data_IF_139267111643
#
_entry.id   IF_139267111643
#
_cell.length_a   1.000
_cell.length_b   1.000
_cell.length_c   1.000
_cell.angle_alpha   90.00
_cell.angle_beta   90.00
_cell.angle_gamma   90.00
#
_symmetry.space_group_name_H-M   'P 1'
#
loop_
_entity.id
_entity.type
_entity.pdbx_description
1 polymer ?
#
# COMPACT_ATOMS: atom_id res chain seq x y z
N UNK A 1 -6.61 -38.33 -19.61
CA UNK A 1 -6.34 -36.13 -19.45
C UNK A 1 -7.65 -35.95 -18.59
N UNK A 2 -7.87 -35.79 -16.86
CA UNK A 2 -8.44 -35.25 -16.39
C UNK A 2 -8.14 -33.77 -16.66
N UNK A 3 -9.49 -33.08 -16.94
CA UNK A 3 -9.68 -31.37 -17.37
C UNK A 3 -10.68 -31.00 -16.73
N UNK A 4 -9.97 -30.63 -15.26
CA UNK A 4 -10.25 -30.45 -13.87
C UNK A 4 -10.33 -28.74 -13.77
N UNK A 5 -11.73 -28.24 -14.74
CA UNK A 5 -12.34 -27.25 -14.47
C UNK A 5 -13.08 -26.36 -13.48
N UNK A 6 -12.23 -25.35 -12.89
CA UNK A 6 -12.32 -25.13 -11.18
C UNK A 6 -13.37 -23.67 -11.97
N UNK A 7 -14.73 -23.66 -11.37
CA UNK A 7 -16.11 -22.82 -11.54
C UNK A 7 -16.29 -22.47 -10.05
N UNK A 8 -16.00 -20.65 -10.13
CA UNK A 8 -15.88 -19.85 -8.73
C UNK A 8 -17.26 -19.01 -9.04
N UNK A 9 -17.96 -19.05 -8.25
CA UNK A 9 -19.27 -18.15 -7.89
C UNK A 9 -19.09 -17.63 -6.64
N UNK A 10 -19.35 -16.54 -7.20
CA UNK A 10 -19.26 -15.24 -6.10
C UNK A 10 -20.29 -13.99 -6.24
N UNK A 11 -21.29 -13.79 -5.31
CA UNK A 11 -22.15 -12.85 -5.07
C UNK A 11 -21.99 -11.57 -4.16
N UNK A 12 -22.28 -10.81 -4.97
CA UNK A 12 -21.72 -9.19 -4.47
C UNK A 12 -23.12 -8.17 -4.18
N UNK A 13 -23.81 -7.91 -4.02
CA UNK A 13 -24.85 -6.63 -3.85
C UNK A 13 -26.01 -7.32 -5.13
N UNK A 14 -26.33 -8.25 -5.37
CA UNK A 14 -27.10 -9.08 -6.45
C UNK A 14 -26.90 -9.34 -7.45
N UNK A 15 -25.31 -8.92 -7.44
CA UNK A 15 -24.66 -9.49 -8.96
C UNK A 15 -24.01 -10.48 -9.01
N UNK A 16 -24.24 -11.65 -9.74
CA UNK A 16 -23.19 -13.31 -9.41
C UNK A 16 -22.40 -12.62 -10.70
N UNK A 17 -21.20 -12.98 -10.42
CA UNK A 17 -20.25 -13.57 -10.98
C UNK A 17 -19.73 -14.00 -11.31
N UNK A 18 -19.84 -15.45 -12.88
CA UNK A 18 -19.15 -16.37 -13.13
C UNK A 18 -17.82 -16.68 -13.16
N UNK A 19 -16.82 -16.65 -13.08
CA UNK A 19 -15.48 -16.92 -13.48
C UNK A 19 -15.08 -18.43 -14.14
N UNK A 20 -15.09 -18.62 -15.26
CA UNK A 20 -14.80 -19.70 -15.90
C UNK A 20 -13.04 -20.00 -16.30
N UNK A 21 -12.12 -20.30 -15.41
CA UNK A 21 -10.60 -20.09 -16.28
C UNK A 21 -10.79 -21.54 -17.24
N UNK A 22 -10.21 -21.15 -18.26
CA UNK A 22 -10.30 -22.14 -19.70
C UNK A 22 -8.73 -22.35 -19.29
N UNK A 23 -8.34 -23.85 -19.65
CA UNK A 23 -6.43 -23.45 -19.84
C UNK A 23 -6.56 -23.37 -21.57
N UNK A 24 -5.54 -22.67 -21.62
CA UNK A 24 -4.91 -21.74 -22.60
C UNK A 24 -3.80 -22.64 -23.11
N UNK A 25 -3.96 -22.69 -24.86
CA UNK A 25 -2.50 -23.23 -25.55
C UNK A 25 -1.37 -21.84 -25.31
N UNK A 26 -0.88 -22.64 -25.11
CA UNK A 26 0.60 -22.02 -24.85
C UNK A 26 0.77 -21.13 -23.12
N UNK A 27 0.63 -21.82 -22.53
CA UNK A 27 0.73 -21.06 -21.16
C UNK A 27 -0.29 -19.98 -20.58
N UNK A 28 -0.96 -19.56 -21.41
CA UNK A 28 -1.71 -18.46 -20.59
C UNK A 28 -3.38 -18.71 -20.45
N UNK A 29 -3.64 -18.49 -18.50
CA UNK A 29 -5.18 -18.78 -18.45
C UNK A 29 -6.17 -17.79 -18.86
N UNK A 30 -7.21 -18.27 -19.76
CA UNK A 30 -7.76 -17.51 -20.32
C UNK A 30 -9.25 -17.31 -19.43
N UNK A 31 -9.21 -16.47 -18.72
CA UNK A 31 -10.54 -16.21 -17.53
C UNK A 31 -11.65 -15.53 -18.35
N UNK A 32 -13.00 -15.86 -18.23
CA UNK A 32 -14.00 -15.57 -19.05
C UNK A 32 -14.68 -15.63 -17.99
N UNK A 33 -14.91 -14.35 -17.90
CA UNK A 33 -16.20 -13.57 -16.74
C UNK A 33 -17.36 -13.14 -17.08
N UNK A 34 -18.63 -13.63 -16.41
CA UNK A 34 -20.00 -13.94 -17.05
C UNK A 34 -20.29 -12.99 -16.09
N UNK A 35 -21.16 -11.73 -16.00
CA UNK A 35 -21.75 -10.95 -14.88
C UNK A 35 -23.28 -11.35 -15.34
N UNK A 36 -23.86 -11.72 -14.50
CA UNK A 36 -25.77 -11.73 -14.28
C UNK A 36 -26.13 -10.59 -13.96
N UNK A 37 -26.48 -9.58 -14.67
CA UNK A 37 -27.63 -8.66 -13.41
C UNK A 37 -28.86 -9.01 -13.68
N UNK A 38 -29.60 -9.15 -12.61
CA UNK A 38 -30.67 -9.31 -13.21
C UNK A 38 -31.82 -8.44 -13.11
N UNK A 39 -31.99 -8.44 -14.70
CA UNK A 39 -33.07 -8.19 -15.19
C UNK A 39 -33.12 -8.57 -16.74
N UNK A 40 -34.52 -9.17 -16.93
CA UNK A 40 -34.36 -9.58 -18.34
C UNK A 40 -33.64 -10.47 -19.50
N UNK A 41 -34.20 -11.95 -19.76
CA UNK A 41 -33.65 -12.80 -20.58
C UNK A 41 -33.37 -12.23 -22.09
N UNK A 42 -32.49 -11.71 -22.17
CA UNK A 42 -31.56 -10.96 -23.31
C UNK A 42 -30.55 -12.08 -23.63
N UNK A 43 -30.91 -13.32 -25.35
CA UNK A 43 -29.99 -14.03 -25.77
C UNK A 43 -28.67 -13.48 -25.83
N UNK A 44 -27.98 -15.08 -25.85
CA UNK A 44 -26.75 -14.56 -26.17
C UNK A 44 -26.40 -14.03 -27.16
N UNK A 45 -25.78 -12.78 -27.08
CA UNK A 45 -25.08 -12.35 -28.74
C UNK A 45 -23.56 -12.10 -28.42
N UNK A 46 -22.88 -13.48 -28.91
CA UNK A 46 -21.45 -14.06 -30.14
C UNK A 46 -21.71 -12.96 -30.91
N UNK A 47 -21.19 -11.79 -31.10
CA UNK A 47 -20.59 -11.39 -32.08
C UNK A 47 -19.48 -10.14 -31.17
N UNK A 48 -18.36 -10.64 -31.12
CA UNK A 48 -16.69 -9.64 -31.13
C UNK A 48 -16.15 -10.31 -32.12
N UNK A 49 -16.08 -9.92 -33.42
CA UNK A 49 -14.92 -9.92 -34.26
C UNK A 49 -13.70 -9.67 -33.54
N UNK A 50 -12.57 -10.24 -34.19
CA UNK A 50 -11.15 -10.28 -33.46
C UNK A 50 -11.09 -8.84 -33.49
N UNK A 51 -10.77 -7.77 -34.23
CA UNK A 51 -10.67 -6.47 -33.75
C UNK A 51 -11.69 -5.94 -33.08
N UNK A 52 -12.56 -6.20 -32.60
CA UNK A 52 -13.24 -5.65 -31.43
C UNK A 52 -12.75 -5.76 -30.00
N UNK A 53 -12.28 -7.22 -30.23
CA UNK A 53 -11.31 -7.84 -29.06
C UNK A 53 -9.88 -7.13 -28.78
N UNK A 54 -9.12 -6.35 -29.92
CA UNK A 54 -8.36 -5.78 -29.95
C UNK A 54 -8.23 -4.53 -29.55
N UNK A 55 -9.56 -3.81 -29.71
CA UNK A 55 -10.00 -2.25 -29.32
C UNK A 55 -10.09 -2.61 -27.88
N UNK A 56 -10.62 -3.50 -27.52
CA UNK A 56 -10.95 -3.62 -25.51
C UNK A 56 -9.46 -3.80 -24.95
N UNK A 57 -8.82 -4.50 -25.71
CA UNK A 57 -7.11 -4.20 -24.94
C UNK A 57 -6.65 -3.16 -24.85
N UNK A 58 -7.21 -2.42 -25.44
CA UNK A 58 -6.20 -0.82 -25.47
C UNK A 58 -6.90 0.02 -24.19
N UNK A 59 -8.11 -0.66 -23.66
CA UNK A 59 -9.01 0.31 -22.53
C UNK A 59 -8.52 -0.41 -21.42
N UNK A 60 -7.50 -1.66 -20.88
CA UNK A 60 -7.19 -1.80 -19.49
C UNK A 60 -6.69 -0.77 -18.86
N UNK A 61 -7.29 0.00 -18.84
CA UNK A 61 -6.72 1.28 -17.58
C UNK A 61 -6.95 0.52 -16.49
N UNK A 62 -6.18 0.04 -15.93
CA UNK A 62 -5.89 -0.35 -14.60
C UNK A 62 -6.14 0.78 -13.61
N UNK A 63 -7.64 0.34 -13.36
CA UNK A 63 -8.38 1.35 -12.07
C UNK A 63 -7.12 1.66 -11.05
N UNK A 64 -5.90 2.36 -10.63
CA UNK A 64 -5.23 2.38 -9.33
C UNK A 64 -6.71 2.60 -8.53
N UNK A 65 -6.50 1.67 -7.41
CA UNK A 65 -7.50 1.72 -6.29
C UNK A 65 -6.54 2.92 -5.22
N UNK A 66 -6.57 4.00 -5.10
CA UNK A 66 -6.07 4.98 -4.45
C UNK A 66 -7.20 5.85 -3.39
N UNK A 67 -6.61 5.29 -2.56
CA UNK A 67 -7.14 5.99 -0.95
C UNK A 67 -6.69 7.32 -0.18
N UNK A 68 -7.62 7.98 -0.32
CA UNK A 68 -7.07 9.02 0.17
C UNK A 68 -7.67 9.59 1.60
N UNK A 69 -6.70 10.44 2.21
CA UNK A 69 -6.86 10.80 4.08
C UNK A 69 -7.02 11.76 4.29
N UNK A 70 -7.24 12.57 5.32
CA UNK A 70 -7.09 13.79 5.30
C UNK A 70 -6.63 14.21 7.07
N UNK A 71 -6.03 15.34 7.17
CA UNK A 71 -5.78 15.33 8.88
C UNK A 71 -4.86 14.24 9.99
N UNK A 72 -3.78 13.68 8.94
CA UNK A 72 -3.38 12.15 9.33
C UNK A 72 -2.33 12.66 9.63
N UNK A 73 -1.59 11.66 10.08
CA UNK A 73 -0.08 11.79 10.79
C UNK A 73 0.68 9.82 10.07
N UNK A 74 1.51 10.75 9.01
CA UNK A 74 1.98 9.46 8.77
C UNK A 74 3.33 9.14 9.03
N UNK A 75 3.78 7.75 9.54
CA UNK A 75 5.10 7.22 10.14
C UNK A 75 5.89 6.79 8.50
N UNK A 76 6.71 6.50 8.17
CA UNK A 76 7.80 6.07 7.25
C UNK A 76 9.31 5.56 8.14
N UNK A 77 9.88 4.98 7.35
CA UNK A 77 10.90 4.45 7.67
C UNK A 77 11.93 5.51 7.00
N UNK A 78 13.08 5.86 8.01
CA UNK A 78 13.88 6.57 7.17
C UNK A 78 14.94 5.82 7.22
N UNK A 79 16.27 6.46 6.98
CA UNK A 79 17.82 5.77 7.19
C UNK A 79 18.20 5.36 8.82
N UNK A 80 17.89 6.39 9.53
CA UNK A 80 17.85 6.94 11.25
C UNK A 80 16.84 6.54 11.87
N UNK A 81 16.56 5.30 12.11
CA UNK A 81 14.78 5.42 12.54
C UNK A 81 13.59 5.91 12.32
N UNK A 82 12.68 6.25 12.76
CA UNK A 82 11.31 6.48 11.74
C UNK A 82 10.89 7.89 12.01
N UNK A 83 10.30 8.40 10.24
CA UNK A 83 10.25 9.58 10.05
C UNK A 83 8.70 9.61 10.89
N UNK A 84 8.20 11.16 11.18
CA UNK A 84 7.05 11.36 11.24
C UNK A 84 6.53 12.41 10.99
N UNK A 85 5.45 12.07 9.80
CA UNK A 85 5.03 13.60 9.17
C UNK A 85 3.41 14.08 9.32
N UNK A 86 3.23 15.03 9.80
CA UNK A 86 1.58 15.80 9.80
C UNK A 86 1.29 15.67 8.66
N UNK A 87 0.24 15.23 7.75
CA UNK A 87 -0.37 15.36 6.96
C UNK A 87 -1.91 16.33 6.79
N UNK A 88 -2.01 17.30 6.03
CA UNK A 88 -3.20 17.81 5.70
C UNK A 88 -3.74 16.80 4.75
N UNK A 89 -2.81 16.46 3.53
CA UNK A 89 -3.50 15.36 2.83
C UNK A 89 -2.58 14.00 2.94
N UNK A 90 -3.10 13.14 2.56
CA UNK A 90 -2.73 11.49 2.55
C UNK A 90 -3.34 10.49 0.87
N UNK A 91 -2.61 10.35 0.04
CA UNK A 91 -3.46 9.55 -0.84
C UNK A 91 -2.12 7.90 -0.66
N UNK A 92 -2.73 6.81 -0.73
CA UNK A 92 -2.03 5.55 -0.57
C UNK A 92 -2.13 5.03 -2.10
N UNK A 93 -1.81 4.57 -2.78
CA UNK A 93 -1.62 4.40 -4.42
C UNK A 93 -1.25 2.93 -4.37
N UNK A 94 -1.34 1.47 -5.16
CA UNK A 94 -0.58 0.66 -5.16
C UNK A 94 -0.67 1.17 -6.82
N UNK A 95 1.81 1.26 -7.35
CA UNK A 95 1.56 0.88 -8.68
C UNK A 95 3.12 0.17 -9.19
N UNK A 96 2.46 -0.17 -10.33
CA UNK A 96 3.66 -1.18 -10.98
C UNK A 96 4.54 -0.42 -11.54
N UNK A 97 5.73 -0.47 -11.26
CA UNK A 97 7.64 0.32 -11.73
C UNK A 97 7.83 -0.79 -12.22
N UNK A 98 8.79 -0.13 -12.85
CA UNK A 98 10.12 -1.36 -14.20
C UNK A 98 10.72 -2.24 -13.00
N UNK A 99 10.78 -1.89 -11.75
CA UNK A 99 11.98 -2.73 -10.94
C UNK A 99 10.73 -3.44 -10.11
N UNK A 100 9.63 -2.76 -9.97
CA UNK A 100 8.96 -3.28 -9.12
C UNK A 100 7.48 -3.64 -8.99
N UNK A 101 7.13 -4.85 -9.24
CA UNK A 101 5.35 -4.63 -9.88
C UNK A 101 4.25 -4.43 -8.98
N UNK A 102 4.83 -3.98 -7.88
CA UNK A 102 4.12 -3.40 -6.45
C UNK A 102 5.38 -2.98 -5.63
N UNK A 103 4.38 -1.53 -6.05
CA UNK A 103 4.86 -0.45 -4.94
C UNK A 103 4.03 0.39 -4.59
N UNK A 104 3.91 0.32 -3.54
CA UNK A 104 3.28 1.84 -3.01
C UNK A 104 4.03 2.80 -3.01
N UNK A 105 3.21 3.76 -3.55
CA UNK A 105 2.87 5.38 -3.87
C UNK A 105 2.31 6.26 -2.66
N UNK A 106 3.24 6.87 -1.69
CA UNK A 106 2.26 7.49 -0.71
C UNK A 106 2.92 9.09 -1.50
N UNK A 107 1.29 9.68 -1.63
CA UNK A 107 1.37 11.08 -2.05
C UNK A 107 1.02 11.80 -0.72
N UNK A 108 1.52 13.50 -0.36
CA UNK A 108 1.02 13.87 1.15
C UNK A 108 1.12 15.38 0.90
N UNK A 109 0.67 16.32 1.66
CA UNK A 109 0.98 17.55 1.94
C UNK A 109 1.02 17.65 3.27
N UNK A 110 2.54 17.94 3.62
CA UNK A 110 2.62 18.20 5.03
C UNK A 110 2.03 19.62 5.66
N UNK A 111 1.39 19.56 6.90
CA UNK A 111 0.91 20.77 7.28
C UNK A 111 1.52 21.74 7.43
N UNK A 112 1.57 22.72 6.78
CA UNK A 112 1.77 23.89 6.45
C UNK A 112 2.86 24.65 5.38
N UNK A 113 2.48 23.05 4.52
CA UNK A 113 2.98 23.77 3.33
C UNK A 113 2.15 23.18 1.95
N UNK A 114 2.49 23.75 0.80
CA UNK A 114 1.49 24.41 0.02
C UNK A 114 1.60 23.31 -1.32
N UNK A 115 2.79 22.62 -1.23
CA UNK A 115 3.28 21.20 -2.15
C UNK A 115 3.41 20.04 -1.45
N UNK A 116 2.73 19.47 -2.96
CA UNK A 116 2.17 18.00 -2.77
C UNK A 116 3.95 17.48 -2.69
N UNK A 117 4.63 16.34 -1.82
CA UNK A 117 5.57 15.27 -1.67
C UNK A 117 5.11 14.04 -1.56
N UNK A 118 6.03 12.91 -2.37
CA UNK A 118 5.55 11.70 -2.69
C UNK A 118 7.08 10.59 -2.30
N UNK A 119 6.74 9.72 -1.54
CA UNK A 119 7.52 8.56 -2.09
C UNK A 119 7.08 7.34 -2.17
N UNK A 120 7.94 6.07 -2.94
CA UNK A 120 7.55 5.17 -3.40
C UNK A 120 8.12 4.31 -2.63
N UNK A 121 7.59 3.46 -1.33
CA UNK A 121 7.97 2.65 -0.85
C UNK A 121 7.86 1.38 -1.59
N UNK A 122 8.98 0.44 -1.88
CA UNK A 122 9.10 -0.46 -2.70
C UNK A 122 9.95 -1.94 -2.14
N UNK A 123 9.63 -3.02 -2.25
CA UNK A 123 10.17 -4.20 -1.37
C UNK A 123 11.66 -3.98 -1.59
N UNK A 124 12.11 -3.85 -1.01
CA UNK A 124 14.09 -4.00 -0.85
C UNK A 124 14.42 -5.03 -0.33
N UNK A 125 15.27 -6.34 -0.67
CA UNK A 125 15.69 -7.50 -0.18
C UNK A 125 14.83 -8.11 0.68
N UNK A 126 13.20 -8.17 0.11
CA UNK A 126 12.59 -9.33 0.54
C UNK A 126 12.06 -9.27 2.23
N UNK A 127 11.90 -7.70 2.45
CA UNK A 127 11.44 -6.75 3.39
C UNK A 127 10.12 -5.99 3.14
N UNK A 128 8.94 -6.07 3.58
CA UNK A 128 7.80 -5.92 3.50
C UNK A 128 8.35 -4.21 3.80
N UNK A 129 7.54 -3.35 3.11
CA UNK A 129 7.54 -1.71 3.46
C UNK A 129 6.57 -1.63 4.75
N UNK A 130 7.36 -0.83 5.12
CA UNK A 130 6.81 0.21 6.91
C UNK A 130 6.23 1.44 6.56
N UNK A 131 4.94 1.39 6.41
CA UNK A 131 4.50 2.51 7.46
C UNK A 131 3.47 2.61 7.89
N UNK A 132 2.59 3.50 8.89
CA UNK A 132 1.58 3.37 9.35
C UNK A 132 1.12 4.68 9.31
N UNK A 133 -0.31 4.74 9.69
CA UNK A 133 -1.03 6.22 9.15
C UNK A 133 -2.10 5.96 10.65
N UNK A 134 -1.80 7.36 11.61
CA UNK A 134 -2.64 7.74 12.85
C UNK A 134 -3.73 8.50 11.84
N UNK A 135 -5.31 8.86 12.51
CA UNK A 135 -5.83 9.74 11.89
C UNK A 135 -5.81 10.80 13.49
N UNK A 136 -5.24 12.03 12.91
CA UNK A 136 -5.17 13.35 13.91
C UNK A 136 -3.94 14.04 13.71
N UNK A 137 -3.51 14.65 14.26
CA UNK A 137 -2.57 15.35 14.08
C UNK A 137 -1.29 15.37 15.84
N UNK A 138 -0.74 15.23 16.34
CA UNK A 138 0.15 15.61 17.83
C UNK A 138 0.44 14.31 18.10
N UNK A 139 -0.04 13.05 17.47
CA UNK A 139 0.77 11.61 17.77
C UNK A 139 2.21 11.46 18.00
N UNK A 140 1.95 10.85 19.06
CA UNK A 140 3.87 10.13 19.00
C UNK A 140 4.48 10.64 18.28
N UNK A 141 5.89 11.16 18.98
CA UNK A 141 6.99 11.52 18.55
C UNK A 141 7.71 10.38 18.55
N UNK A 142 8.40 9.76 17.61
CA UNK A 142 9.25 8.76 17.15
C UNK A 142 10.35 9.10 18.37
N UNK A 143 11.35 8.24 19.08
CA UNK A 143 12.40 8.18 19.75
C UNK A 143 13.41 8.87 18.88
N UNK A 144 14.26 9.77 19.57
CA UNK A 144 15.71 10.32 18.67
C UNK A 144 16.36 9.09 18.26
N UNK A 145 17.04 9.21 16.98
CA UNK A 145 18.10 8.40 16.39
C UNK A 145 18.90 7.99 17.49
N UNK A 146 19.84 9.59 18.03
CA UNK A 146 20.67 9.79 18.19
C UNK A 146 21.28 9.70 20.01
N UNK A 147 22.05 9.38 21.14
CA UNK A 147 21.69 9.34 22.62
C UNK A 147 21.96 10.93 22.58
N UNK A 148 22.75 11.19 24.07
CA UNK A 148 23.16 12.40 24.59
C UNK A 148 24.20 12.59 23.62
N UNK A 149 24.78 13.85 23.34
CA UNK A 149 25.85 14.02 22.92
C UNK A 149 27.03 13.77 24.16
N UNK A 150 28.08 13.43 23.67
CA UNK A 150 29.44 13.09 24.52
C UNK A 150 30.57 14.32 24.09
N UNK A 151 30.80 15.43 25.18
CA UNK A 151 31.92 16.12 24.61
C UNK A 151 32.76 15.74 24.71
N UNK A 152 34.09 15.63 23.34
CA UNK A 152 35.40 14.96 23.41
C UNK A 152 36.74 15.81 23.68
N UNK A 153 36.14 17.27 24.18
CA UNK A 153 36.92 18.17 23.92
C UNK A 153 37.46 19.20 22.79
N UNK A 154 37.74 20.29 22.80
CA UNK A 154 37.95 20.96 21.48
C UNK A 154 36.80 21.57 21.01
N UNK A 155 35.76 21.67 21.68
CA UNK A 155 34.50 22.19 21.07
C UNK A 155 33.89 20.85 19.97
N UNK A 156 34.58 20.08 19.80
CA UNK A 156 33.46 18.76 19.25
C UNK A 156 32.76 18.06 20.05
N UNK A 157 31.67 18.17 19.77
CA UNK A 157 31.01 17.24 20.76
C UNK A 157 30.57 15.83 19.70
N UNK A 158 30.39 14.30 20.24
CA UNK A 158 29.90 13.20 19.15
C UNK A 158 29.09 12.68 19.92
N UNK A 159 27.86 12.23 18.70
CA UNK A 159 26.44 11.36 19.31
C UNK A 159 26.44 10.06 18.72
N UNK A 160 26.61 9.21 19.22
CA UNK A 160 26.34 7.93 18.86
C UNK A 160 25.09 7.86 18.33
N UNK A 161 24.35 6.71 17.44
CA UNK A 161 22.97 6.29 16.84
C UNK A 161 23.19 5.29 17.94
N UNK A 162 21.92 5.18 18.32
CA UNK A 162 21.37 3.84 19.06
C UNK A 162 21.48 2.60 17.90
N UNK A 163 21.08 2.68 16.92
CA UNK A 163 21.33 1.27 16.45
C UNK A 163 21.96 1.80 14.78
N UNK A 164 22.63 1.11 13.91
CA UNK A 164 23.12 0.76 12.47
C UNK A 164 21.38 2.06 11.83
N UNK A 165 22.38 2.33 10.66
CA UNK A 165 21.12 2.90 9.78
C UNK A 165 20.71 1.36 8.86
N UNK A 166 19.03 1.54 8.67
CA UNK A 166 17.97 0.81 8.23
C UNK A 166 18.27 -0.05 9.20
N UNK A 167 18.67 -0.44 10.74
CA UNK A 167 18.49 -1.66 11.46
C UNK A 167 16.98 -1.99 12.17
N UNK A 168 16.12 -3.34 11.36
CA UNK A 168 15.08 -3.83 11.75
C UNK A 168 14.59 -3.42 13.28
N UNK A 169 15.83 -2.90 14.61
CA UNK A 169 15.24 -2.64 15.34
C UNK A 169 14.39 -1.08 15.79
N UNK A 170 14.67 -0.62 14.62
CA UNK A 170 13.82 0.96 14.70
C UNK A 170 12.55 0.73 14.50
N UNK A 171 11.98 -0.51 14.03
CA UNK A 171 10.60 -1.00 13.48
C UNK A 171 9.86 -1.29 14.76
N UNK A 172 10.66 -2.39 15.08
CA UNK A 172 10.09 -3.10 16.57
C UNK A 172 10.16 -2.42 17.99
N UNK A 173 10.99 -1.20 18.52
CA UNK A 173 10.99 -0.66 18.88
C UNK A 173 9.90 0.60 18.72
N UNK A 174 9.54 1.27 17.77
CA UNK A 174 8.56 1.87 17.25
C UNK A 174 7.14 1.24 17.42
N UNK A 175 7.38 0.27 16.90
CA UNK A 175 5.91 -0.57 16.78
C UNK A 175 5.27 -1.25 18.51
N UNK A 176 6.34 -1.08 19.32
CA UNK A 176 6.14 -1.43 20.90
C UNK A 176 5.43 0.13 21.30
N UNK A 177 6.44 1.07 20.93
CA UNK A 177 5.87 2.56 21.94
C UNK A 177 4.57 2.71 21.09
N UNK A 178 4.35 2.25 19.84
CA UNK A 178 2.97 2.54 19.35
C UNK A 178 2.05 2.13 19.75
N UNK A 179 1.61 0.56 19.61
CA UNK A 179 1.01 0.04 20.51
C UNK A 179 0.64 0.25 22.26
N UNK A 180 1.52 0.48 22.82
CA UNK A 180 1.59 1.56 24.27
C UNK A 180 0.63 2.73 24.47
N UNK A 181 0.97 3.39 22.71
CA UNK A 181 0.25 4.68 23.08
C UNK A 181 -1.34 4.79 22.36
N UNK A 182 -1.13 3.79 21.44
CA UNK A 182 -2.71 3.83 21.28
C UNK A 182 -3.50 3.23 22.51
N UNK A 183 -3.05 2.28 22.52
CA UNK A 183 -3.77 1.82 23.93
C UNK A 183 -4.17 2.81 24.96
N UNK A 184 -3.32 3.59 25.11
CA UNK A 184 -3.48 4.36 26.06
C UNK A 184 -4.22 5.97 25.81
N UNK A 185 -4.39 6.14 24.48
CA UNK A 185 -4.47 7.06 23.86
C UNK A 185 -6.29 6.96 23.17
N UNK A 186 -6.46 5.99 22.78
CA UNK A 186 -7.68 4.82 21.53
C UNK A 186 -7.40 5.69 20.47
N UNK A 187 -5.93 6.23 19.84
CA UNK A 187 -5.97 6.68 18.84
C UNK A 187 -6.36 5.82 17.48
N UNK A 188 -6.96 6.52 16.64
CA UNK A 188 -7.04 5.55 15.64
C UNK A 188 -6.30 5.34 14.47
N UNK A 189 -6.09 3.64 14.31
CA UNK A 189 -5.16 3.62 13.08
C UNK A 189 -5.79 3.50 12.05
N UNK A 190 -5.81 3.86 10.80
CA UNK A 190 -6.38 4.49 9.45
C UNK A 190 -6.07 3.33 8.37
N UNK A 191 -3.97 2.88 8.24
CA UNK A 191 -3.59 2.49 7.27
C UNK A 191 -2.51 2.01 7.78
N UNK A 192 -1.81 0.80 7.92
CA UNK A 192 -0.27 0.06 8.15
C UNK A 192 -0.24 -0.71 7.04
N UNK A 193 1.24 -1.14 7.36
CA UNK A 193 1.89 -1.57 6.23
C UNK A 193 2.75 -2.53 7.11
N UNK A 194 3.07 -4.42 7.53
CA UNK A 194 2.58 -5.24 6.31
C UNK A 194 1.33 -4.55 6.65
N UNK A 195 0.46 -5.24 5.33
CA UNK A 195 -1.20 -4.91 5.31
C UNK A 195 -1.33 -7.00 6.17
N UNK A 196 -2.02 -6.67 7.47
CA UNK A 196 -2.19 -7.80 8.51
C UNK A 196 -3.89 -8.06 7.93
#
# INVERSE_FOLDING_TARGET
MNTDRKFARDSFNGVTVSTVVLPGFAGYETIAVSVETGDELGAPVMTSTPEQAQRAHGEMCKKHHTTSFERVTLYTRGMLGMIRVECRTLSIRKRSYAQHPEAIELRWVAKGQRRERGTILAPVCGKPDFFVVLSGWDHLKPASAFGPAEDRGNGVSVSQSRYSACDPRWESDFTSELNGYVSTTGASLVASSPLS
#
